data_IF_028123405776
#
_entry.id   IF_028123405776
#
_cell.length_a   1.000
_cell.length_b   1.000
_cell.length_c   1.000
_cell.angle_alpha   90.00
_cell.angle_beta   90.00
_cell.angle_gamma   90.00
#
_symmetry.space_group_name_H-M   'P 1'
#
loop_
_entity.id
_entity.type
_entity.pdbx_description
1 polymer ?
#
# COMPACT_ATOMS: atom_id res chain seq x y z
N UNK A 1 -7.84 23.91 -23.68
CA UNK A 1 -9.20 24.76 -23.08
C UNK A 1 -9.45 23.39 -21.79
N UNK A 2 -9.15 24.19 -20.46
CA UNK A 2 -9.59 24.12 -19.05
C UNK A 2 -8.90 22.57 -18.78
N UNK A 3 -8.39 22.05 -17.38
CA UNK A 3 -7.90 22.66 -16.24
C UNK A 3 -6.25 22.08 -15.93
N UNK A 4 -5.96 22.93 -15.42
CA UNK A 4 -4.61 22.55 -14.26
C UNK A 4 -5.10 22.68 -12.54
N UNK A 5 -5.79 21.90 -12.20
CA UNK A 5 -5.91 22.18 -11.03
C UNK A 5 -6.53 20.85 -10.29
N UNK A 6 -6.69 19.99 -10.29
CA UNK A 6 -7.03 18.37 -9.73
C UNK A 6 -7.28 17.55 -10.16
N UNK A 7 -5.87 16.85 -10.90
CA UNK A 7 -5.67 15.49 -11.32
C UNK A 7 -4.44 14.64 -10.78
N UNK A 8 -5.07 13.19 -10.63
CA UNK A 8 -4.04 12.45 -9.85
C UNK A 8 -2.81 12.26 -11.32
N UNK A 9 -1.90 12.51 -10.75
CA UNK A 9 -0.50 12.58 -11.43
C UNK A 9 -0.89 10.21 -12.32
N UNK A 10 0.00 10.49 -13.21
CA UNK A 10 -0.14 9.09 -14.02
C UNK A 10 0.56 7.76 -13.29
N UNK A 11 1.08 8.14 -12.41
CA UNK A 11 1.77 6.81 -11.20
C UNK A 11 -0.35 6.72 -10.62
N UNK A 12 -0.61 7.33 -10.04
CA UNK A 12 -1.80 6.76 -8.90
C UNK A 12 -2.74 6.49 -10.06
N UNK A 13 -2.66 7.17 -11.26
CA UNK A 13 -3.81 6.72 -11.98
C UNK A 13 -3.50 5.30 -12.29
N UNK A 14 -2.20 4.81 -12.39
CA UNK A 14 -1.95 3.54 -12.94
C UNK A 14 -1.94 2.62 -11.69
N UNK A 15 -1.99 2.74 -10.59
CA UNK A 15 -2.00 1.89 -9.56
C UNK A 15 -3.82 2.13 -9.18
N UNK A 16 -4.39 3.30 -9.65
CA UNK A 16 -5.93 3.20 -9.28
C UNK A 16 -6.29 1.88 -10.44
N UNK A 17 -6.06 1.92 -11.85
CA UNK A 17 -6.09 1.27 -12.68
C UNK A 17 -5.52 -0.41 -12.67
N UNK A 18 -4.46 -0.89 -11.99
CA UNK A 18 -3.98 -1.86 -12.02
C UNK A 18 -3.10 -1.82 -10.49
N UNK A 19 -4.04 -1.95 -9.31
CA UNK A 19 -3.36 -1.71 -8.21
C UNK A 19 -2.99 -3.45 -8.03
N UNK A 20 -1.44 -3.20 -7.76
CA UNK A 20 -0.50 -4.33 -7.11
C UNK A 20 -0.48 -4.96 -6.53
N UNK A 21 0.03 -6.36 -6.07
CA UNK A 21 -0.46 -7.08 -4.73
C UNK A 21 -1.25 -7.45 -4.31
N UNK A 22 -2.66 -7.02 -4.59
CA UNK A 22 -3.85 -7.52 -4.39
C UNK A 22 -4.07 -8.54 -3.59
N UNK A 23 -4.66 -8.82 -2.32
CA UNK A 23 -4.87 -10.46 -2.22
C UNK A 23 -4.38 -10.83 -0.37
N UNK A 24 -4.29 -11.59 0.16
CA UNK A 24 -3.66 -12.35 1.04
C UNK A 24 -2.55 -13.18 1.15
N UNK A 25 -1.65 -13.12 2.27
CA UNK A 25 -0.60 -14.24 2.49
C UNK A 25 -1.05 -15.25 3.58
N UNK A 26 -1.03 -16.52 3.24
CA UNK A 26 -2.14 -17.53 4.50
C UNK A 26 -1.51 -17.88 5.57
N UNK A 27 0.03 -17.63 5.60
CA UNK A 27 1.32 -17.84 6.53
C UNK A 27 2.30 -16.40 6.44
N UNK A 28 1.50 -15.25 6.69
CA UNK A 28 1.94 -13.94 6.83
C UNK A 28 2.90 -14.17 7.87
N UNK A 29 3.67 -13.64 8.29
CA UNK A 29 4.65 -13.48 9.60
C UNK A 29 4.06 -11.82 9.86
N UNK A 30 3.51 -10.65 9.61
CA UNK A 30 2.84 -9.90 9.84
C UNK A 30 1.96 -9.47 8.97
N UNK A 31 0.54 -9.13 9.85
CA UNK A 31 -0.98 -8.51 9.39
C UNK A 31 -0.91 -7.09 10.17
N UNK A 32 -0.96 -6.16 9.71
CA UNK A 32 -1.35 -5.04 9.86
C UNK A 32 -2.91 -4.34 9.28
N UNK A 33 -3.78 -3.79 10.12
CA UNK A 33 -4.83 -3.30 9.67
C UNK A 33 -4.97 -2.30 10.24
N UNK A 34 -6.04 -1.08 9.32
CA UNK A 34 -6.14 0.06 9.77
C UNK A 34 -7.55 0.36 9.02
N UNK A 35 -8.23 1.69 9.33
CA UNK A 35 -9.64 2.36 9.15
C UNK A 35 -9.70 3.53 9.68
N UNK A 36 -10.17 4.51 8.63
CA UNK A 36 -10.36 5.29 8.40
C UNK A 36 -12.05 5.70 8.47
N UNK A 37 -12.47 5.81 10.04
CA UNK A 37 -14.16 5.76 10.41
C UNK A 37 -15.07 7.34 9.35
N UNK A 38 -13.73 8.20 8.64
CA UNK A 38 -14.52 9.26 8.16
C UNK A 38 -15.06 9.04 7.20
N UNK A 39 -14.18 8.26 6.13
CA UNK A 39 -14.68 7.89 4.68
C UNK A 39 -14.95 6.75 5.01
N UNK A 40 -14.85 5.69 5.46
CA UNK A 40 -15.01 4.27 5.73
C UNK A 40 -13.93 3.38 5.12
N UNK A 41 -12.90 4.18 4.68
CA UNK A 41 -11.89 3.03 4.14
C UNK A 41 -11.11 2.12 5.23
N UNK A 42 -10.99 0.69 4.80
CA UNK A 42 -10.46 -0.01 5.20
C UNK A 42 -9.78 -0.46 4.67
N UNK A 43 -8.19 -1.04 5.48
CA UNK A 43 -7.16 -1.73 4.62
C UNK A 43 -6.43 -2.85 5.34
N UNK A 44 -6.06 -4.06 5.08
CA UNK A 44 -4.97 -4.91 5.33
C UNK A 44 -3.66 -5.36 4.81
N UNK A 45 -2.67 -4.97 5.43
CA UNK A 45 -1.27 -5.50 4.58
C UNK A 45 -0.67 -6.64 5.32
N UNK A 46 -0.59 -7.34 4.55
CA UNK A 46 -0.22 -8.52 4.81
C UNK A 46 1.52 -8.81 4.56
N UNK A 47 2.41 -8.79 5.16
CA UNK A 47 4.05 -9.67 5.14
C UNK A 47 4.85 -10.35 5.31
N UNK A 48 5.66 -11.03 4.40
CA UNK A 48 6.43 -12.33 4.42
C UNK A 48 7.93 -11.85 4.81
N UNK A 49 8.80 -12.38 5.75
CA UNK A 49 9.82 -12.20 5.85
C UNK A 49 10.64 -13.47 5.34
N UNK A 50 12.18 -13.33 5.01
CA UNK A 50 13.00 -13.82 4.51
C UNK A 50 14.37 -13.63 5.44
N UNK A 51 14.39 -14.01 6.31
CA UNK A 51 15.43 -13.53 7.61
C UNK A 51 14.52 -12.62 7.87
N UNK A 52 15.66 -11.02 7.82
CA UNK A 52 15.06 -9.62 7.95
C UNK A 52 14.81 -8.87 6.95
N UNK A 53 14.53 -8.96 6.13
CA UNK A 53 13.60 -8.61 4.91
C UNK A 53 12.48 -9.06 4.51
N UNK A 54 11.44 -8.28 3.91
CA UNK A 54 10.64 -8.15 3.05
C UNK A 54 10.61 -9.29 2.08
N UNK A 55 9.95 -10.22 1.89
CA UNK A 55 10.07 -10.89 0.26
C UNK A 55 8.98 -11.23 -0.19
N UNK A 56 7.97 -10.68 0.47
CA UNK A 56 6.58 -10.55 -0.05
C UNK A 56 5.51 -9.60 0.31
N UNK A 57 4.80 -8.63 -0.07
CA UNK A 57 4.07 -7.99 0.80
C UNK A 57 3.08 -7.85 0.00
N UNK A 58 1.27 -7.79 0.31
CA UNK A 58 0.14 -8.05 -0.18
C UNK A 58 -1.08 -7.16 0.66
N UNK A 59 -1.88 -6.55 -0.13
CA UNK A 59 -3.24 -5.86 0.82
C UNK A 59 -4.79 -6.20 0.07
N UNK A 60 -5.75 -6.10 1.20
CA UNK A 60 -6.86 -5.96 1.08
C UNK A 60 -6.74 -4.39 1.25
N UNK A 61 -7.89 -3.93 0.33
CA UNK A 61 -8.35 -2.46 0.41
C UNK A 61 -9.99 -2.38 0.30
N UNK A 62 -10.75 -1.99 0.84
CA UNK A 62 -11.66 -1.34 0.52
C UNK A 62 -11.77 -0.08 0.85
N UNK A 63 -12.02 0.50 0.06
CA UNK A 63 -12.29 2.29 -0.34
C UNK A 63 -12.06 2.65 -1.38
N UNK A 64 -11.60 4.27 -1.17
CA UNK A 64 -11.88 5.02 -2.60
C UNK A 64 -10.22 5.04 -3.55
N UNK A 65 -10.26 5.12 -4.52
CA UNK A 65 -8.97 5.18 -5.41
C UNK A 65 -7.81 5.48 -5.03
N UNK A 66 -7.79 6.25 -3.98
CA UNK A 66 -6.53 7.29 -3.47
C UNK A 66 -6.04 6.39 -2.72
N UNK A 67 -6.83 5.16 -1.60
CA UNK A 67 -6.02 4.76 -0.87
C UNK A 67 -5.97 3.33 -1.42
N UNK A 68 -6.54 2.90 -2.39
CA UNK A 68 -6.00 2.16 -3.31
C UNK A 68 -4.96 1.77 -4.18
N UNK A 69 -4.60 3.20 -4.64
CA UNK A 69 -3.28 3.80 -5.32
C UNK A 69 -2.05 3.90 -3.73
N UNK A 70 -2.61 4.38 -2.85
CA UNK A 70 -1.20 4.58 -1.76
C UNK A 70 -1.11 3.28 -1.42
N UNK A 71 -2.26 2.31 -1.14
CA UNK A 71 -1.59 1.13 -0.46
C UNK A 71 -1.12 0.19 -1.43
N UNK A 72 -1.26 0.77 -3.03
CA UNK A 72 -0.73 -0.20 -4.05
C UNK A 72 0.96 0.45 -3.78
N UNK A 73 1.48 1.23 -4.07
CA UNK A 73 2.35 2.28 -3.56
C UNK A 73 3.15 1.38 -2.52
N UNK A 74 2.51 1.46 -1.35
CA UNK A 74 3.17 1.03 -0.01
C UNK A 74 3.45 -0.41 -0.47
N UNK A 75 2.92 -1.06 -0.81
CA UNK A 75 3.26 -3.07 -1.20
C UNK A 75 4.60 -2.92 -1.92
N UNK A 76 4.67 -2.00 -2.86
CA UNK A 76 5.72 -2.11 -3.97
C UNK A 76 7.09 -1.72 -3.03
N UNK A 77 7.12 -0.96 -2.29
CA UNK A 77 7.86 0.06 -1.71
C UNK A 77 8.30 -0.63 -0.25
N UNK A 78 8.04 -1.32 0.25
CA UNK A 78 8.21 -2.41 1.34
C UNK A 78 9.16 -3.44 1.12
N UNK A 79 8.76 -4.00 -0.28
CA UNK A 79 9.08 -5.76 -0.27
C UNK A 79 11.19 -4.60 -0.52
N UNK A 80 11.97 -5.93 -0.15
CA UNK A 80 13.23 -5.49 -0.02
C UNK A 80 13.64 -4.70 1.19
N UNK A 81 12.67 -4.05 1.93
CA UNK A 81 13.24 -3.69 2.91
C UNK A 81 13.48 -4.52 4.36
N UNK A 82 14.42 -3.91 5.57
CA UNK A 82 14.11 -4.37 6.51
C UNK A 82 13.29 -4.68 7.73
N UNK A 83 12.91 -4.95 8.91
CA UNK A 83 12.50 -4.30 9.90
C UNK A 83 12.75 -3.55 10.72
N UNK A 84 13.72 -2.91 10.59
CA UNK A 84 14.05 -1.58 10.89
C UNK A 84 13.87 -0.31 9.82
N UNK A 85 13.73 -0.70 8.78
CA UNK A 85 13.83 0.15 7.54
C UNK A 85 12.30 0.73 7.03
N UNK A 86 11.62 -0.60 8.11
CA UNK A 86 9.84 -0.27 8.34
C UNK A 86 9.49 0.77 8.66
N UNK A 87 10.59 0.45 10.43
CA UNK A 87 10.20 1.80 11.30
C UNK A 87 9.94 3.10 10.97
N UNK A 88 11.16 3.41 10.30
CA UNK A 88 11.58 4.36 9.34
C UNK A 88 10.61 5.28 8.25
N UNK A 89 9.91 4.31 8.20
CA UNK A 89 9.14 4.74 6.68
C UNK A 89 7.93 5.58 7.75
N UNK A 90 7.70 6.85 6.58
CA UNK A 90 6.43 7.76 7.00
C UNK A 90 5.79 7.59 5.38
N UNK A 91 4.78 8.87 5.62
CA UNK A 91 4.33 8.85 4.41
C UNK A 91 4.84 9.85 3.43
N UNK A 92 6.09 10.72 3.53
CA UNK A 92 6.94 11.13 2.40
C UNK A 92 7.45 10.03 1.20
N UNK A 93 7.92 8.75 1.50
CA UNK A 93 8.37 8.21 0.69
C UNK A 93 7.26 7.43 -0.09
N UNK A 94 6.24 8.16 -0.36
CA UNK A 94 4.91 7.35 -0.98
C UNK A 94 4.25 8.41 -1.86
#
# INVERSE_FOLDING_TARGET
MATDDYHYNETVLAHIAEPHNIGEIGDADGIGTGTNPVCGDEVSLYLKFEGDTVSDAKMKVLGCGAITAAMSSVTDLVRGKTANELRELTHEEI
#
